data_IF_989740774111
#
_entry.id   IF_989740774111
#
_cell.length_a   1.000
_cell.length_b   1.000
_cell.length_c   1.000
_cell.angle_alpha   90.00
_cell.angle_beta   90.00
_cell.angle_gamma   90.00
#
_symmetry.space_group_name_H-M   'P 1'
#
loop_
_entity.id
_entity.type
_entity.pdbx_description
1 polymer ?
#
# COMPACT_ATOMS: atom_id res chain seq x y z
N UNK A 1 -0.12 -20.74 -68.58
CA UNK A 1 -0.16 -21.96 -67.40
C UNK A 1 1.01 -21.87 -66.23
N UNK A 2 0.87 -20.82 -65.42
CA UNK A 2 0.95 -21.33 -63.96
C UNK A 2 2.07 -21.64 -63.29
N UNK A 3 2.08 -20.20 -62.04
CA UNK A 3 2.20 -19.81 -61.20
C UNK A 3 2.72 -20.91 -60.36
N UNK A 4 3.68 -20.87 -59.44
CA UNK A 4 3.42 -20.94 -58.07
C UNK A 4 4.86 -19.84 -57.25
N UNK A 5 4.33 -19.09 -56.26
CA UNK A 5 4.78 -18.33 -55.65
C UNK A 5 5.16 -18.77 -54.61
N UNK A 6 6.27 -18.40 -53.52
CA UNK A 6 6.36 -18.23 -52.15
C UNK A 6 8.14 -17.44 -52.13
N UNK A 7 7.75 -16.51 -52.20
CA UNK A 7 7.56 -15.31 -50.93
C UNK A 7 8.38 -15.73 -49.54
N UNK A 8 9.35 -14.84 -49.38
CA UNK A 8 10.51 -14.48 -48.18
C UNK A 8 10.27 -14.34 -47.01
N UNK A 9 10.77 -15.27 -46.13
CA UNK A 9 10.41 -15.46 -44.92
C UNK A 9 10.94 -14.17 -44.22
N UNK A 10 9.76 -13.59 -43.85
CA UNK A 10 9.71 -12.50 -42.69
C UNK A 10 10.02 -12.66 -41.85
N UNK A 11 11.48 -11.11 -40.79
CA UNK A 11 11.78 -11.47 -40.12
C UNK A 11 10.92 -11.45 -38.99
N UNK A 12 10.94 -12.19 -38.12
CA UNK A 12 10.24 -12.43 -36.98
C UNK A 12 10.51 -10.86 -36.18
N UNK A 13 9.55 -10.00 -35.22
CA UNK A 13 10.04 -8.83 -35.18
C UNK A 13 10.63 -9.40 -33.40
N UNK A 14 11.55 -9.11 -33.34
CA UNK A 14 12.45 -9.23 -31.79
C UNK A 14 10.98 -8.23 -30.96
N UNK A 15 10.99 -8.60 -29.88
CA UNK A 15 10.09 -8.17 -28.86
C UNK A 15 10.58 -7.02 -28.13
N UNK A 16 9.87 -6.00 -28.99
CA UNK A 16 10.31 -4.87 -28.72
C UNK A 16 10.46 -4.61 -27.39
N UNK A 17 10.84 -4.61 -26.74
CA UNK A 17 10.92 -3.68 -25.16
C UNK A 17 9.96 -2.31 -24.79
N UNK A 18 8.52 -2.35 -25.02
CA UNK A 18 7.56 -1.26 -24.82
C UNK A 18 8.20 -0.70 -23.88
N UNK A 19 9.12 -0.12 -23.37
CA UNK A 19 9.08 0.97 -22.47
C UNK A 19 7.73 1.64 -22.17
N UNK A 20 6.77 0.94 -21.59
CA UNK A 20 6.33 2.23 -21.82
C UNK A 20 6.41 3.46 -20.71
N UNK A 21 6.23 4.52 -21.80
CA UNK A 21 7.28 5.74 -20.77
C UNK A 21 5.64 6.15 -20.23
N UNK A 22 5.56 5.60 -19.31
CA UNK A 22 4.38 5.91 -18.03
C UNK A 22 4.32 7.28 -17.86
N UNK A 23 3.26 7.75 -18.44
CA UNK A 23 2.72 9.16 -18.59
C UNK A 23 2.65 9.50 -16.98
N UNK A 24 3.54 10.87 -16.94
CA UNK A 24 3.55 11.56 -15.45
C UNK A 24 2.20 12.18 -14.92
N UNK A 25 1.53 12.16 -14.03
CA UNK A 25 0.22 12.60 -13.73
C UNK A 25 0.49 13.86 -13.30
N UNK A 26 -0.16 15.09 -13.77
CA UNK A 26 -0.62 16.50 -13.75
C UNK A 26 -1.07 16.96 -12.65
N UNK A 27 -0.93 17.80 -12.30
CA UNK A 27 -2.17 18.68 -11.42
C UNK A 27 -3.30 18.68 -11.86
N UNK A 28 -3.28 18.92 -13.33
CA UNK A 28 -4.34 19.41 -14.29
C UNK A 28 -5.25 17.56 -14.33
N UNK A 29 -4.69 16.62 -14.36
CA UNK A 29 -5.24 15.16 -14.26
C UNK A 29 -6.07 15.22 -13.35
N UNK A 30 -5.49 15.45 -12.52
CA UNK A 30 -6.38 15.42 -10.77
C UNK A 30 -7.38 16.18 -10.86
N UNK A 31 -7.13 17.51 -11.14
CA UNK A 31 -8.47 18.36 -11.12
C UNK A 31 -9.62 17.95 -11.97
N UNK A 32 -9.60 17.02 -13.16
CA UNK A 32 -10.40 16.49 -13.82
C UNK A 32 -10.95 15.22 -13.45
N UNK A 33 -10.15 14.37 -12.80
CA UNK A 33 -10.31 13.10 -12.38
C UNK A 33 -11.21 13.55 -11.10
N UNK A 34 -11.12 14.78 -10.13
CA UNK A 34 -11.83 14.74 -8.77
C UNK A 34 -13.14 15.50 -8.89
N UNK A 35 -13.57 15.86 -10.13
CA UNK A 35 -14.61 16.38 -10.69
C UNK A 35 -15.65 15.01 -11.05
N UNK A 36 -14.85 13.79 -10.86
CA UNK A 36 -16.38 12.59 -11.47
C UNK A 36 -15.79 11.90 -10.36
N UNK A 37 -14.87 11.71 -9.44
CA UNK A 37 -15.17 11.38 -8.10
C UNK A 37 -16.56 11.50 -7.31
N UNK A 38 -17.00 10.88 -6.57
CA UNK A 38 -17.99 10.63 -5.63
C UNK A 38 -17.41 11.31 -4.29
N UNK A 39 -18.95 11.11 -3.60
CA UNK A 39 -18.68 11.87 -1.68
C UNK A 39 -17.84 10.46 -1.02
N UNK A 40 -18.43 9.35 -1.32
CA UNK A 40 -17.80 8.48 -0.83
C UNK A 40 -16.20 7.98 -1.21
N UNK A 41 -15.90 8.33 -2.34
CA UNK A 41 -14.08 8.17 -3.10
C UNK A 41 -13.46 9.56 -2.52
N UNK A 42 -13.81 10.56 -2.68
CA UNK A 42 -13.42 11.72 -1.86
C UNK A 42 -13.06 11.16 0.05
N UNK A 43 -13.76 11.05 0.20
CA UNK A 43 -13.71 10.36 2.09
C UNK A 43 -12.71 9.40 2.01
N UNK A 44 -12.71 8.46 0.75
CA UNK A 44 -11.83 7.31 1.18
C UNK A 44 -9.91 7.95 0.50
N UNK A 45 -10.31 8.31 -0.37
CA UNK A 45 -8.86 9.48 -1.02
C UNK A 45 -8.38 10.66 0.05
N UNK A 46 -9.32 11.37 0.32
CA UNK A 46 -8.39 12.23 1.63
C UNK A 46 -7.82 11.44 2.61
N UNK A 47 -8.63 10.21 3.21
CA UNK A 47 -7.80 9.63 4.76
C UNK A 47 -6.97 8.99 4.10
N UNK A 48 -6.87 8.01 2.84
CA UNK A 48 -5.23 7.35 2.45
C UNK A 48 -4.21 8.53 2.35
N UNK A 49 -4.83 9.74 1.98
CA UNK A 49 -3.53 10.75 1.10
C UNK A 49 -3.00 11.84 1.92
N UNK A 50 -3.71 12.59 2.97
CA UNK A 50 -3.67 13.28 4.06
C UNK A 50 -2.47 12.76 5.02
N UNK A 51 -1.33 13.15 5.31
CA UNK A 51 -0.53 13.06 6.40
C UNK A 51 -1.54 13.92 7.88
N UNK A 52 -1.79 15.00 7.25
CA UNK A 52 -2.20 16.04 8.45
C UNK A 52 -3.78 15.49 8.72
N UNK A 53 -4.32 14.84 10.03
CA UNK A 53 -5.56 14.39 10.16
C UNK A 53 -6.30 15.27 10.47
N UNK A 54 -5.72 16.70 10.62
CA UNK A 54 -7.26 18.02 11.64
C UNK A 54 -7.21 18.44 10.62
N UNK A 55 -6.23 18.70 9.00
CA UNK A 55 -6.98 19.64 7.70
C UNK A 55 -7.90 18.11 6.71
N UNK A 56 -7.01 17.00 7.18
CA UNK A 56 -8.06 15.86 6.43
C UNK A 56 -9.32 15.98 7.24
N UNK A 57 -9.94 15.85 8.49
CA UNK A 57 -10.97 15.74 8.81
C UNK A 57 -11.94 17.29 8.75
N UNK A 58 -11.24 18.38 8.58
CA UNK A 58 -11.84 19.61 8.34
C UNK A 58 -12.25 19.72 6.91
N UNK A 59 -11.38 18.92 5.71
CA UNK A 59 -11.86 19.61 4.46
C UNK A 59 -13.61 18.63 4.19
N UNK A 60 -13.18 17.49 4.98
CA UNK A 60 -13.89 16.32 4.93
C UNK A 60 -15.33 16.87 5.20
N UNK A 61 -15.63 17.28 6.82
CA UNK A 61 -16.87 18.40 7.33
C UNK A 61 -17.28 19.63 6.30
N UNK A 62 -15.78 19.90 5.73
CA UNK A 62 -16.48 21.18 5.17
C UNK A 62 -17.44 20.54 3.47
N UNK A 63 -16.84 19.19 2.85
CA UNK A 63 -17.42 18.59 1.85
C UNK A 63 -18.64 18.63 2.21
N UNK A 64 -19.56 17.52 3.32
CA UNK A 64 -20.30 16.97 4.15
C UNK A 64 -21.14 18.38 3.94
N UNK A 65 -20.44 19.65 4.51
CA UNK A 65 -22.02 21.07 4.81
C UNK A 65 -22.00 21.30 3.26
N UNK A 66 -21.51 20.47 1.89
CA UNK A 66 -21.90 21.26 0.44
C UNK A 66 -21.01 21.74 -0.14
N UNK A 67 -19.64 22.52 0.65
CA UNK A 67 -18.49 23.05 -0.14
C UNK A 67 -17.91 22.47 -0.80
N UNK A 68 -17.57 23.41 -2.15
CA UNK A 68 -17.09 22.60 -3.75
C UNK A 68 -15.72 22.82 -3.35
N UNK A 69 -14.83 22.04 -2.22
CA UNK A 69 -13.52 21.92 -2.40
C UNK A 69 -12.90 20.64 -3.28
N UNK A 70 -11.97 21.52 -3.88
CA UNK A 70 -11.37 20.28 -4.64
C UNK A 70 -9.77 19.61 -3.82
N UNK A 71 -10.00 19.19 -2.97
CA UNK A 71 -9.29 18.41 -1.58
C UNK A 71 -8.37 17.54 -2.18
N UNK A 72 -8.39 16.66 -3.33
CA UNK A 72 -7.06 16.27 -4.09
C UNK A 72 -6.31 16.77 -4.85
N UNK A 73 -7.25 18.12 -5.39
CA UNK A 73 -6.20 18.56 -6.13
C UNK A 73 -5.32 19.55 -5.53
N UNK A 74 -5.43 20.15 -4.01
CA UNK A 74 -5.45 20.97 -3.48
C UNK A 74 -4.01 20.12 -2.58
N UNK A 75 -4.78 18.87 -2.50
CA UNK A 75 -3.20 18.04 -1.60
C UNK A 75 -2.17 17.91 -2.79
N UNK A 76 -2.56 17.42 -3.76
CA UNK A 76 -1.64 17.51 -4.72
C UNK A 76 -0.53 17.95 -4.79
N UNK A 77 -1.18 19.77 -5.38
CA UNK A 77 -0.26 20.62 -5.41
C UNK A 77 0.57 21.24 -4.13
N UNK A 78 0.40 20.67 -2.86
CA UNK A 78 0.90 20.86 -1.48
C UNK A 78 1.94 19.91 -1.86
N UNK A 79 1.74 18.22 -1.57
CA UNK A 79 2.68 17.57 -1.97
C UNK A 79 3.58 17.64 -3.09
N UNK A 80 2.98 18.59 -4.09
CA UNK A 80 4.26 18.55 -5.18
C UNK A 80 5.19 19.60 -4.96
N UNK A 81 4.39 20.63 -4.24
CA UNK A 81 5.93 21.78 -3.86
C UNK A 81 6.66 21.15 -2.62
N UNK A 82 6.32 19.95 -2.10
CA UNK A 82 7.22 19.32 -0.94
C UNK A 82 8.38 18.26 -1.49
N UNK A 83 8.18 17.83 -2.87
CA UNK A 83 9.30 16.96 -3.54
C UNK A 83 8.60 15.95 -3.33
N UNK A 84 7.19 15.10 -2.76
CA UNK A 84 6.85 13.82 -2.14
C UNK A 84 6.82 13.06 -3.95
N UNK A 85 6.96 11.90 -3.57
CA UNK A 85 6.46 10.83 -4.63
C UNK A 85 4.76 10.70 -4.63
N UNK A 86 3.90 12.17 -4.15
CA UNK A 86 2.50 12.51 -4.68
C UNK A 86 1.76 11.37 -5.96
N UNK A 87 2.70 11.52 -6.89
CA UNK A 87 1.75 10.59 -8.06
C UNK A 87 2.00 9.15 -7.70
N UNK A 88 2.66 8.58 -7.43
CA UNK A 88 2.80 7.12 -6.70
C UNK A 88 1.72 7.09 -5.77
N UNK A 89 1.94 7.97 -4.72
CA UNK A 89 0.76 7.69 -3.29
C UNK A 89 -0.66 7.79 -3.54
N UNK A 90 -0.78 8.49 -4.79
CA UNK A 90 -2.09 8.74 -5.45
C UNK A 90 -2.70 7.89 -6.22
N UNK A 91 -1.54 7.15 -7.46
CA UNK A 91 -1.97 6.05 -7.57
C UNK A 91 -2.52 4.78 -6.96
N UNK A 92 -1.53 4.49 -5.76
CA UNK A 92 -1.46 3.25 -4.96
C UNK A 92 -2.85 3.65 -4.46
N UNK A 93 -3.19 4.46 -4.13
CA UNK A 93 -4.63 5.00 -2.70
C UNK A 93 -5.79 4.73 -3.97
N UNK A 94 -5.72 5.31 -5.14
CA UNK A 94 -6.74 4.74 -6.61
C UNK A 94 -6.90 3.35 -6.47
N UNK A 95 -5.55 2.62 -6.58
CA UNK A 95 -5.66 1.13 -6.56
C UNK A 95 -6.33 0.31 -5.06
N UNK A 96 -6.44 0.89 -3.86
CA UNK A 96 -6.33 0.69 -2.56
C UNK A 96 -7.96 0.49 -3.06
N UNK A 97 -8.44 2.27 -3.25
CA UNK A 97 -9.77 1.71 -3.23
C UNK A 97 -10.24 1.16 -4.92
N UNK A 98 -10.21 0.58 -5.44
CA UNK A 98 -10.21 -0.19 -6.72
C UNK A 98 -11.22 0.93 -7.83
N UNK A 99 -10.87 2.17 -7.53
CA UNK A 99 -11.39 2.99 -9.06
C UNK A 99 -10.60 2.79 -10.13
N UNK A 100 -10.56 2.02 -10.56
CA UNK A 100 -10.05 1.39 -11.89
C UNK A 100 -10.30 2.31 -13.53
N UNK A 101 -11.81 2.65 -12.77
CA UNK A 101 -12.04 3.79 -14.16
C UNK A 101 -11.30 5.18 -14.26
N UNK A 102 -11.02 5.79 -13.12
CA UNK A 102 -10.19 6.81 -13.09
C UNK A 102 -8.67 6.63 -13.93
N UNK A 103 -8.27 5.26 -12.77
CA UNK A 103 -6.95 4.64 -13.32
C UNK A 103 -6.57 4.74 -14.88
N UNK A 104 -7.54 4.24 -15.31
CA UNK A 104 -7.67 4.17 -16.83
C UNK A 104 -7.69 5.59 -17.55
N UNK A 105 -8.31 6.28 -17.20
CA UNK A 105 -8.17 7.63 -17.65
C UNK A 105 -7.23 8.40 -16.89
N UNK A 106 -6.03 8.10 -15.99
CA UNK A 106 -4.46 8.23 -15.78
C UNK A 106 -4.04 8.12 -17.08
N UNK A 107 -4.26 6.89 -17.89
CA UNK A 107 -3.39 6.13 -19.04
C UNK A 107 -2.68 4.84 -18.25
N UNK A 108 -2.95 4.50 -16.91
CA UNK A 108 -2.66 3.33 -16.64
C UNK A 108 -3.23 1.95 -16.50
N UNK A 109 -2.88 0.87 -16.77
CA UNK A 109 -3.60 -0.47 -16.76
C UNK A 109 -3.82 -1.19 -15.49
N UNK A 110 -5.04 -1.64 -15.28
CA UNK A 110 -5.33 -2.42 -14.13
C UNK A 110 -5.28 -2.92 -13.60
N UNK A 111 -4.39 -4.05 -14.43
CA UNK A 111 -3.29 -5.64 -14.26
C UNK A 111 -1.93 -4.86 -13.60
N UNK A 112 -1.17 -3.83 -13.90
CA UNK A 112 -0.35 -3.41 -13.76
C UNK A 112 -0.02 -2.32 -12.23
N UNK A 113 -0.57 -1.99 -12.24
CA UNK A 113 -1.32 -0.91 -11.13
C UNK A 113 -1.60 -2.04 -9.70
N UNK A 114 -2.37 -3.23 -9.91
CA UNK A 114 -2.81 -4.14 -8.81
C UNK A 114 -1.67 -5.03 -8.93
N UNK A 115 -0.56 -5.40 -9.99
CA UNK A 115 0.15 -6.11 -9.14
C UNK A 115 1.12 -5.71 -8.61
N UNK A 116 2.03 -4.18 -8.73
CA UNK A 116 2.69 -3.32 -8.53
C UNK A 116 2.25 -2.67 -6.98
N UNK A 117 1.14 -2.57 -6.39
CA UNK A 117 0.78 -2.07 -5.30
C UNK A 117 0.11 -3.00 -4.34
N UNK A 118 -0.52 -4.62 -5.03
CA UNK A 118 -1.05 -5.54 -4.18
C UNK A 118 -1.92 -5.13 -3.19
N UNK A 119 -3.18 -4.27 -3.56
CA UNK A 119 -3.79 -3.43 -2.71
C UNK A 119 -4.39 -4.45 -1.47
N UNK A 120 -4.46 -5.69 -2.08
CA UNK A 120 -5.22 -6.76 -0.93
C UNK A 120 -4.71 -6.90 -0.28
N UNK A 121 -3.00 -7.04 -0.17
CA UNK A 121 -1.96 -7.35 0.86
C UNK A 121 -1.92 -6.52 1.97
N UNK A 122 -3.01 -6.94 2.97
CA UNK A 122 -2.74 -5.97 4.64
C UNK A 122 -1.08 -5.46 4.97
N UNK A 123 0.02 -6.21 4.68
CA UNK A 123 0.99 -6.28 5.01
C UNK A 123 1.95 -5.54 4.27
N UNK A 124 1.73 -4.79 3.38
CA UNK A 124 2.44 -4.07 2.47
C UNK A 124 2.02 -3.46 1.51
N UNK A 125 3.29 -1.78 2.02
CA UNK A 125 2.58 -0.63 1.07
C UNK A 125 3.77 -0.27 0.92
N UNK A 126 3.22 0.95 -0.35
CA UNK A 126 4.77 1.29 -1.07
C UNK A 126 5.05 2.78 -0.59
N UNK A 127 3.79 4.28 -0.71
CA UNK A 127 3.85 5.32 -0.22
C UNK A 127 2.47 5.45 0.35
N UNK A 128 1.43 4.61 0.11
CA UNK A 128 0.49 4.97 1.45
C UNK A 128 0.53 4.23 2.65
N UNK A 129 0.08 5.18 3.74
CA UNK A 129 0.61 4.60 5.15
C UNK A 129 0.04 3.11 5.40
N UNK A 130 0.52 2.12 5.96
CA UNK A 130 0.09 1.02 5.99
C UNK A 130 -0.53 0.66 6.94
N UNK A 131 -1.09 1.60 8.19
CA UNK A 131 -2.24 1.22 8.89
C UNK A 131 -3.65 2.08 8.54
N UNK A 132 -3.61 3.11 7.94
CA UNK A 132 -4.47 3.58 7.01
C UNK A 132 -4.89 2.55 5.83
N UNK A 133 -4.16 1.80 5.62
CA UNK A 133 -4.65 0.92 4.10
C UNK A 133 -5.10 -0.52 5.00
N UNK A 134 -4.57 -0.76 5.84
CA UNK A 134 -5.31 -1.93 7.01
C UNK A 134 -6.47 -1.56 7.44
N UNK A 135 -6.81 -0.77 7.64
CA UNK A 135 -8.16 0.16 8.67
C UNK A 135 -8.86 0.02 7.25
N UNK A 136 -8.55 0.92 6.45
CA UNK A 136 -9.87 1.06 5.29
C UNK A 136 -10.20 -0.32 4.79
N UNK A 137 -9.34 -1.36 4.46
CA UNK A 137 -9.68 -2.41 4.15
C UNK A 137 -10.14 -3.44 4.95
N UNK A 138 -10.04 -3.39 6.01
CA UNK A 138 -10.78 -3.98 7.04
C UNK A 138 -12.13 -3.48 7.08
N UNK A 139 -12.48 -2.17 7.24
CA UNK A 139 -13.69 -1.59 6.84
C UNK A 139 -14.30 -1.82 6.11
N UNK A 140 -13.64 -1.95 4.73
CA UNK A 140 -14.55 -2.23 3.17
C UNK A 140 -14.72 -3.58 3.21
N UNK A 141 -14.23 -4.78 4.31
CA UNK A 141 -15.03 -5.97 4.11
C UNK A 141 -16.14 -6.01 5.45
N UNK A 142 -16.16 -5.36 5.97
CA UNK A 142 -17.61 -5.42 6.79
C UNK A 142 -18.86 -5.19 6.36
N UNK A 143 -20.10 -5.71 7.33
CA UNK A 143 -21.11 -5.20 6.38
C UNK A 143 -21.76 -4.39 7.67
N UNK A 144 -22.74 -3.74 6.84
CA UNK A 144 -23.37 -2.57 7.34
C UNK A 144 -23.89 -2.96 9.10
N UNK A 145 -23.94 -4.10 9.45
CA UNK A 145 -24.82 -4.49 10.78
C UNK A 145 -23.70 -4.56 11.78
N UNK A 146 -22.10 -5.15 11.25
CA UNK A 146 -20.77 -5.30 11.73
C UNK A 146 -20.77 -4.23 11.75
N UNK A 147 -20.43 -2.48 11.03
CA UNK A 147 -20.26 -1.17 11.00
C UNK A 147 -20.95 -0.85 12.49
N UNK A 148 -22.52 -1.48 12.33
CA UNK A 148 -23.76 -0.47 13.42
C UNK A 148 -23.08 -0.80 15.01
N UNK A 149 -22.35 -2.63 15.01
CA UNK A 149 -21.98 -3.08 16.43
C UNK A 149 -20.71 -2.11 16.92
N UNK A 150 -19.76 -2.22 15.52
CA UNK A 150 -18.03 -1.37 15.84
C UNK A 150 -18.59 -0.14 16.35
N UNK A 151 -19.50 0.99 15.73
CA UNK A 151 -19.55 1.99 16.15
C UNK A 151 -20.50 2.21 17.60
N UNK A 152 -21.33 1.44 17.96
CA UNK A 152 -22.33 0.90 19.09
C UNK A 152 -21.39 0.51 20.63
N UNK A 153 -19.87 -0.23 19.81
CA UNK A 153 -19.15 -0.87 21.03
C UNK A 153 -18.22 0.68 21.38
N UNK A 154 -17.25 1.30 20.12
CA UNK A 154 -16.25 2.62 20.67
C UNK A 154 -17.44 3.70 21.16
N UNK A 155 -18.56 3.82 20.80
CA UNK A 155 -19.06 4.80 21.28
C UNK A 155 -19.86 4.52 22.81
N UNK A 156 -19.37 3.28 23.13
CA UNK A 156 -20.25 2.71 25.21
C UNK A 156 -18.33 2.91 25.60
N UNK A 157 -17.42 2.47 24.75
CA UNK A 157 -15.79 2.76 25.41
C UNK A 157 -15.69 4.27 25.77
N UNK A 158 -16.02 4.96 24.66
CA UNK A 158 -15.48 6.74 24.39
C UNK A 158 -16.92 6.90 25.73
N UNK A 159 -17.96 6.70 26.37
CA UNK A 159 -18.33 7.27 27.32
C UNK A 159 -17.85 6.71 28.82
N UNK A 160 -17.54 5.66 28.78
CA UNK A 160 -16.72 5.02 30.01
C UNK A 160 -14.98 5.78 30.41
N UNK A 161 -14.55 6.38 29.23
CA UNK A 161 -13.12 7.05 29.05
C UNK A 161 -13.87 8.42 28.79
N UNK A 162 -14.82 9.14 29.10
CA UNK A 162 -15.46 10.30 28.96
C UNK A 162 -14.90 11.20 28.01
N UNK A 163 -15.18 10.85 26.76
CA UNK A 163 -14.59 11.45 25.89
C UNK A 163 -15.69 11.69 24.83
N UNK A 164 -15.34 12.67 24.27
CA UNK A 164 -16.10 13.44 23.48
C UNK A 164 -16.29 12.29 22.11
N UNK A 165 -17.35 11.98 22.04
CA UNK A 165 -18.00 11.29 20.42
C UNK A 165 -18.59 11.87 19.41
N UNK A 166 -17.80 11.79 18.19
CA UNK A 166 -18.71 12.33 17.15
C UNK A 166 -18.82 11.31 16.22
N UNK A 167 -20.80 11.36 15.79
CA UNK A 167 -21.23 10.93 14.71
C UNK A 167 -21.27 11.30 13.66
N UNK A 168 -20.72 10.12 12.67
CA UNK A 168 -20.37 10.35 11.46
C UNK A 168 -20.76 8.96 10.38
N UNK A 169 -22.09 9.54 9.80
CA UNK A 169 -22.17 8.17 8.89
C UNK A 169 -22.11 7.13 8.93
N UNK A 170 -22.40 6.17 8.62
CA UNK A 170 -21.77 4.71 8.29
C UNK A 170 -21.14 5.18 7.36
N UNK A 171 -21.20 5.30 6.23
CA UNK A 171 -20.70 5.86 4.39
C UNK A 171 -19.49 6.16 4.51
N UNK A 172 -19.26 6.84 5.98
CA UNK A 172 -18.02 7.70 5.80
C UNK A 172 -16.91 7.00 6.71
N UNK A 173 -16.93 5.84 6.86
CA UNK A 173 -16.21 5.17 8.48
C UNK A 173 -14.93 5.99 8.53
N UNK A 174 -13.99 6.67 7.46
CA UNK A 174 -12.82 6.97 6.95
C UNK A 174 -13.10 8.50 8.39
N UNK A 175 -13.82 9.18 8.27
CA UNK A 175 -13.93 10.26 9.23
C UNK A 175 -14.14 9.57 10.33
N UNK A 176 -14.94 8.73 10.71
CA UNK A 176 -14.70 8.52 11.88
C UNK A 176 -13.17 7.96 12.49
N UNK A 177 -12.78 7.00 11.68
CA UNK A 177 -11.14 6.90 11.92
C UNK A 177 -9.85 8.20 12.17
N UNK A 178 -10.13 8.95 11.37
CA UNK A 178 -9.40 10.26 11.48
C UNK A 178 -10.02 10.78 12.77
N UNK A 179 -11.11 10.88 13.30
CA UNK A 179 -11.82 11.78 14.50
C UNK A 179 -11.15 10.65 15.67
N UNK A 180 -10.94 9.83 15.41
CA UNK A 180 -10.96 8.71 16.63
C UNK A 180 -8.73 8.81 16.77
N UNK A 181 -8.55 9.39 15.62
CA UNK A 181 -6.95 8.99 15.49
C UNK A 181 -6.98 10.46 15.86
N UNK A 182 -7.46 11.61 15.49
CA UNK A 182 -7.02 13.34 16.03
C UNK A 182 -7.23 13.32 17.63
N UNK A 183 -8.26 12.62 18.31
CA UNK A 183 -8.50 12.42 20.05
C UNK A 183 -7.52 11.42 20.93
N UNK A 184 -6.87 10.63 19.78
CA UNK A 184 -5.59 9.70 20.34
C UNK A 184 -6.46 8.68 20.73
N UNK A 185 -7.74 8.22 20.45
CA UNK A 185 -8.25 7.02 20.84
C UNK A 185 -7.77 5.82 20.02
N UNK A 186 -7.23 6.01 18.45
CA UNK A 186 -6.14 5.15 18.21
C UNK A 186 -5.25 6.31 17.52
N UNK A 187 -4.04 5.13 17.33
CA UNK A 187 -2.79 5.61 16.33
C UNK A 187 -2.12 4.88 15.74
N UNK A 188 -1.37 5.01 14.95
CA UNK A 188 -0.59 3.81 13.89
C UNK A 188 0.29 3.11 14.85
N UNK A 189 0.89 3.17 16.18
CA UNK A 189 1.73 2.76 17.21
C UNK A 189 0.76 1.89 18.62
N UNK A 190 -0.89 2.27 18.27
CA UNK A 190 -1.61 1.54 19.39
C UNK A 190 -2.71 1.69 18.92
N UNK A 191 -3.25 0.24 18.39
CA UNK A 191 -4.36 -0.22 18.28
C UNK A 191 -5.34 -0.79 18.99
N UNK A 192 -4.59 -1.29 20.42
CA UNK A 192 -5.32 -1.73 21.23
C UNK A 192 -6.81 -1.25 21.73
N UNK A 193 -7.46 -0.43 21.21
CA UNK A 193 -8.55 -0.35 21.78
C UNK A 193 -9.34 -0.68 20.50
N UNK A 194 -9.08 -0.55 19.42
CA UNK A 194 -9.89 -1.94 18.28
C UNK A 194 -9.42 -2.98 18.57
N UNK A 195 -8.65 -3.22 18.69
CA UNK A 195 -8.35 -4.92 18.66
C UNK A 195 -9.14 -5.52 20.20
N UNK A 196 -9.80 -4.64 21.26
CA UNK A 196 -10.30 -5.25 21.84
C UNK A 196 -11.87 -4.83 21.20
N UNK A 197 -12.13 -4.30 20.72
CA UNK A 197 -13.85 -4.05 20.00
C UNK A 197 -13.44 -4.99 19.26
N UNK A 198 -12.73 -5.82 18.18
CA UNK A 198 -12.84 -6.39 17.19
C UNK A 198 -12.63 -8.13 18.04
N UNK A 199 -12.48 -8.04 19.49
CA UNK A 199 -12.46 -9.32 20.09
C UNK A 199 -13.77 -9.65 20.51
N UNK A 200 -14.52 -8.65 20.85
CA UNK A 200 -15.99 -8.90 21.72
C UNK A 200 -16.96 -9.01 20.06
N UNK A 201 -16.43 -8.47 19.07
CA UNK A 201 -17.37 -9.26 18.15
C UNK A 201 -16.67 -10.10 17.40
N UNK A 202 -16.36 -10.90 17.66
CA UNK A 202 -15.76 -12.38 17.26
C UNK A 202 -14.73 -12.44 16.09
N UNK A 203 -13.93 -11.11 15.68
CA UNK A 203 -13.10 -10.68 14.55
C UNK A 203 -12.16 -11.09 15.10
N UNK A 204 -11.55 -13.07 15.59
CA UNK A 204 -9.95 -12.20 16.62
C UNK A 204 -8.71 -12.68 15.18
N UNK A 205 -9.58 -13.18 14.16
CA UNK A 205 -8.17 -12.87 12.72
C UNK A 205 -7.97 -11.75 12.60
N UNK A 206 -9.29 -10.41 12.45
CA UNK A 206 -9.05 -8.77 12.69
C UNK A 206 -8.15 -8.37 13.54
N UNK A 207 -8.25 -8.62 14.81
CA UNK A 207 -7.31 -8.00 16.04
C UNK A 207 -6.29 -8.94 16.05
N UNK A 208 -5.79 -9.92 15.98
CA UNK A 208 -4.24 -10.39 15.83
C UNK A 208 -3.51 -9.72 14.37
N UNK A 209 -4.27 -9.30 13.14
CA UNK A 209 -3.63 -8.70 12.35
C UNK A 209 -3.28 -7.08 12.34
N UNK A 210 -3.68 -6.55 13.44
CA UNK A 210 -3.44 -4.91 14.10
C UNK A 210 -2.51 -5.32 15.09
N UNK A 211 -1.91 -6.27 15.09
CA UNK A 211 -0.75 -6.10 16.21
C UNK A 211 0.30 -5.87 15.53
N UNK A 212 1.34 -4.92 16.22
CA UNK A 212 2.68 -4.64 15.42
C UNK A 212 3.43 -5.84 15.27
N UNK A 213 3.59 -6.17 14.22
CA UNK A 213 4.71 -7.68 14.30
C UNK A 213 6.24 -7.53 14.63
N UNK A 214 6.50 -5.73 15.15
CA UNK A 214 8.16 -5.78 15.81
C UNK A 214 7.64 -6.05 17.38
N UNK A 215 6.45 -6.48 17.98
CA UNK A 215 6.30 -6.94 19.41
C UNK A 215 6.98 -8.54 19.61
N UNK A 216 6.68 -9.25 18.31
CA UNK A 216 7.10 -10.37 18.24
C UNK A 216 8.76 -11.21 18.45
N UNK A 217 9.40 -9.70 18.35
CA UNK A 217 10.90 -9.85 18.37
C UNK A 217 11.79 -9.30 19.54
N UNK A 218 10.85 -9.10 21.25
CA UNK A 218 11.36 -8.63 22.11
C UNK A 218 11.25 -10.02 22.99
N UNK A 219 12.45 -10.73 22.65
CA UNK A 219 13.02 -11.48 23.92
C UNK A 219 14.34 -12.67 22.93
N UNK A 220 15.46 -11.34 22.92
CA UNK A 220 16.97 -11.85 22.75
C UNK A 220 17.59 -10.36 23.52
N UNK A 221 18.17 -10.52 24.43
CA UNK A 221 19.30 -9.56 25.18
C UNK A 221 20.37 -9.62 24.17
N UNK A 222 20.67 -8.43 23.21
CA UNK A 222 22.06 -8.36 23.18
C UNK A 222 22.48 -6.92 23.53
N UNK A 223 23.17 -6.56 24.74
CA UNK A 223 23.83 -5.79 25.00
C UNK A 223 25.12 -5.37 24.06
N UNK A 224 24.93 -4.34 23.91
CA UNK A 224 26.40 -4.11 22.79
C UNK A 224 26.02 -2.85 22.39
N UNK A 225 26.29 -1.53 22.90
CA UNK A 225 25.96 0.33 22.77
C UNK A 225 27.15 0.54 22.38
N UNK A 226 27.56 0.92 21.13
CA UNK A 226 28.36 1.33 20.54
C UNK A 226 28.05 3.15 19.62
N UNK A 227 28.12 4.09 20.58
CA UNK A 227 27.53 5.61 19.84
C UNK A 227 28.16 6.01 18.55
N UNK A 228 27.19 6.56 17.64
CA UNK A 228 27.56 7.47 16.61
C UNK A 228 26.56 8.23 16.61
N UNK A 229 27.03 9.78 16.81
CA UNK A 229 26.24 11.11 16.67
C UNK A 229 25.51 11.00 15.06
N UNK A 230 24.58 11.56 14.32
CA UNK A 230 24.83 12.35 13.22
C UNK A 230 23.53 13.17 13.99
N UNK A 231 23.81 14.49 13.11
CA UNK A 231 22.81 15.86 12.81
C UNK A 231 21.49 16.03 12.49
N UNK A 232 21.17 16.34 13.00
CA UNK A 232 19.57 16.85 12.63
C UNK A 232 19.07 18.05 11.15
N UNK A 233 18.36 17.45 10.60
CA UNK A 233 17.83 17.75 9.10
C UNK A 233 16.43 17.74 9.27
N UNK A 234 14.98 18.42 9.05
CA UNK A 234 13.98 18.75 9.46
C UNK A 234 12.64 17.44 8.89
N UNK A 235 11.60 17.53 8.83
CA UNK A 235 10.80 16.31 8.86
C UNK A 235 10.25 15.98 7.69
N UNK A 236 10.07 15.18 6.79
CA UNK A 236 9.98 13.99 5.97
C UNK A 236 9.96 13.13 6.46
N UNK A 237 9.25 12.56 7.40
CA UNK A 237 8.62 10.99 8.51
C UNK A 237 8.24 10.55 7.44
N UNK A 238 8.34 9.69 6.57
CA UNK A 238 8.24 8.08 5.72
C UNK A 238 8.92 7.17 4.94
N UNK A 239 10.81 7.30 5.49
CA UNK A 239 11.41 6.22 5.22
C UNK A 239 10.77 5.03 5.63
N UNK A 240 10.06 4.34 5.00
CA UNK A 240 10.24 2.63 4.76
C UNK A 240 10.20 2.51 3.51
N UNK A 241 11.30 2.53 2.79
CA UNK A 241 11.24 1.71 1.49
C UNK A 241 12.61 1.87 1.03
N UNK A 242 12.97 0.40 1.18
CA UNK A 242 14.33 -0.59 0.57
C UNK A 242 14.42 -0.13 -0.81
N UNK A 243 15.25 0.90 -1.36
CA UNK A 243 15.34 1.70 -2.49
C UNK A 243 16.43 0.77 -3.05
N UNK A 244 15.94 0.01 -4.61
CA UNK A 244 16.71 -0.77 -5.37
C UNK A 244 16.84 0.38 -6.91
N UNK A 245 18.25 0.96 -7.05
CA UNK A 245 18.59 1.45 -8.26
C UNK A 245 19.37 0.14 -9.07
N UNK A 246 19.66 -0.12 -10.10
CA UNK A 246 20.29 -1.10 -10.95
C UNK A 246 21.70 -0.75 -11.52
N UNK A 247 22.65 -1.21 -11.77
CA UNK A 247 23.34 -1.36 -12.90
C UNK A 247 24.70 -2.30 -13.19
N UNK A 248 24.60 -3.32 -13.81
CA UNK A 248 25.50 -3.84 -14.35
C UNK A 248 26.39 -4.89 -13.68
N UNK A 249 27.17 -5.88 -14.08
CA UNK A 249 27.70 -6.81 -14.14
C UNK A 249 29.52 -6.65 -13.40
N UNK A 250 29.52 -8.18 -12.46
CA UNK A 250 30.85 -8.61 -12.56
C UNK A 250 30.83 -10.09 -11.73
N UNK A 251 31.21 -10.70 -12.42
CA UNK A 251 31.71 -12.14 -11.98
C UNK A 251 32.64 -12.46 -11.10
N UNK A 252 32.01 -13.34 -9.36
CA UNK A 252 32.72 -13.86 -8.61
C UNK A 252 32.56 -15.17 -8.17
N UNK A 253 33.59 -15.84 -8.04
CA UNK A 253 33.81 -17.29 -8.19
C UNK A 253 33.17 -17.39 -6.51
N UNK A 254 32.47 -18.74 -6.55
CA UNK A 254 32.25 -18.70 -5.06
C UNK A 254 33.09 -20.16 -4.25
N UNK A 255 33.91 -19.68 -3.29
CA UNK A 255 34.32 -21.08 -2.44
C UNK A 255 33.39 -21.19 -1.17
N UNK A 256 33.25 -22.50 -1.28
CA UNK A 256 32.30 -23.38 -0.18
C UNK A 256 32.49 -23.44 0.64
N UNK A 257 32.33 -22.99 2.15
CA UNK A 257 32.32 -23.35 3.49
C UNK A 257 30.68 -23.87 3.97
N UNK A 258 30.07 -25.49 4.21
CA UNK A 258 29.68 -26.08 4.32
C UNK A 258 29.33 -26.15 5.91
N UNK A 259 29.24 -25.04 7.03
CA UNK A 259 29.25 -25.02 8.36
C UNK A 259 28.25 -23.88 8.66
N UNK A 260 26.86 -23.05 8.56
CA UNK A 260 25.96 -22.68 8.87
C UNK A 260 24.97 -22.55 7.36
N UNK A 261 23.77 -23.56 7.79
CA UNK A 261 22.40 -23.18 6.91
C UNK A 261 22.19 -21.75 7.15
N UNK A 262 22.68 -20.83 7.19
CA UNK A 262 22.52 -19.04 6.77
C UNK A 262 23.20 -18.60 5.05
N UNK A 263 22.35 -18.54 4.41
CA UNK A 263 22.66 -17.71 3.14
C UNK A 263 23.14 -16.50 3.77
N UNK A 264 24.35 -16.22 3.34
CA UNK A 264 24.96 -14.67 3.72
C UNK A 264 24.75 -14.20 2.47
N UNK A 265 24.09 -12.92 2.93
CA UNK A 265 23.76 -11.90 1.65
C UNK A 265 24.85 -10.84 1.68
N UNK A 266 25.39 -10.66 0.34
CA UNK A 266 26.37 -9.82 0.45
C UNK A 266 25.28 -8.27 0.31
N UNK A 267 25.46 -7.32 1.29
CA UNK A 267 25.02 -5.92 1.31
C UNK A 267 25.40 -5.52 0.28
N UNK A 268 26.12 -5.74 -0.86
CA UNK A 268 26.48 -5.18 -1.65
C UNK A 268 26.24 -5.86 -3.14
N UNK A 269 26.10 -7.27 -3.28
CA UNK A 269 25.22 -8.00 -4.14
C UNK A 269 24.05 -8.48 -3.23
N UNK A 270 23.06 -8.33 -3.09
CA UNK A 270 21.93 -9.12 -2.91
C UNK A 270 21.58 -9.31 -3.80
N UNK A 271 21.56 -10.97 -3.69
CA UNK A 271 21.15 -11.81 -4.90
C UNK A 271 19.73 -12.23 -4.99
N UNK A 272 19.18 -12.85 -5.88
CA UNK A 272 17.92 -13.04 -6.01
C UNK A 272 17.21 -14.31 -4.70
N UNK A 273 16.89 -14.26 -4.25
CA UNK A 273 15.83 -15.78 -3.37
C UNK A 273 14.61 -16.02 -3.93
N UNK A 274 14.53 -17.01 -4.54
CA UNK A 274 13.44 -17.86 -4.77
C UNK A 274 13.06 -18.57 -3.47
N UNK A 275 11.94 -18.24 -2.91
CA UNK A 275 11.22 -19.09 -2.04
C UNK A 275 10.26 -20.00 -2.48
N UNK A 276 10.16 -20.74 -2.91
CA UNK A 276 9.01 -21.71 -3.73
C UNK A 276 8.66 -22.35 -2.45
N UNK A 277 7.30 -22.06 -2.27
CA UNK A 277 6.47 -23.06 -0.94
C UNK A 277 6.06 -24.40 -1.60
N UNK A 278 6.85 -25.47 -2.40
CA UNK A 278 6.39 -26.24 -2.77
C UNK A 278 6.94 -27.72 -2.49
N UNK A 279 5.86 -28.60 -2.01
CA UNK A 279 6.39 -30.06 -1.16
C UNK A 279 7.05 -30.83 -2.09
N UNK A 280 6.19 -31.46 -3.18
CA UNK A 280 6.56 -32.32 -4.09
C UNK A 280 6.77 -31.43 -5.65
N UNK A 281 7.82 -30.97 -6.56
CA UNK A 281 8.30 -30.92 -7.75
C UNK A 281 8.22 -32.04 -8.80
N UNK A 282 7.75 -32.02 -9.99
CA UNK A 282 7.66 -32.59 -11.27
C UNK A 282 8.75 -32.31 -11.95
N UNK A 283 9.11 -33.00 -12.60
CA UNK A 283 9.95 -32.60 -14.25
C UNK A 283 9.34 -32.87 -15.01
N UNK A 284 8.97 -32.70 -16.14
CA UNK A 284 8.27 -33.26 -17.16
C UNK A 284 9.56 -34.09 -18.23
N UNK A 285 8.89 -34.96 -18.36
CA UNK A 285 10.11 -36.19 -19.25
C UNK A 285 10.74 -35.16 -20.37
N UNK A 286 11.68 -35.33 -20.79
CA UNK A 286 12.31 -35.10 -22.35
C UNK A 286 11.91 -36.07 -23.44
N UNK A 287 11.30 -35.55 -23.96
CA UNK A 287 10.50 -36.01 -25.21
C UNK A 287 11.61 -36.33 -26.41
N UNK A 288 13.20 -35.67 -25.96
CA UNK A 288 14.36 -35.95 -27.25
C UNK A 288 15.51 -36.53 -26.16
N UNK A 289 15.12 -37.48 -25.95
CA UNK A 289 15.92 -39.01 -26.27
C UNK A 289 15.59 -40.09 -27.01
N UNK A 290 15.83 -40.26 -27.83
CA UNK A 290 15.39 -41.03 -28.76
C UNK A 290 17.56 -41.33 -28.93
N UNK A 291 17.59 -42.55 -28.16
CA UNK A 291 18.88 -43.43 -28.47
C UNK A 291 18.64 -44.56 -29.30
N UNK A 292 19.55 -44.46 -30.24
CA UNK A 292 20.07 -46.01 -31.24
C UNK A 292 19.51 -47.15 -30.46
#
# INVERSE_FOLDING_TARGET
MESDLTLDASLDPEPSSIILQQRQITIGDVSDIEKELDMMEKVSLVYLLYDDIEIALQNLMQLQLGAKLQVITEWSRHAEKMGCKWQSKLLEALTIIKNFFVINKLGYHRNEVWDRFLPTNLDTSLFVDLYKKKLYCICEKMTNAQMKILLTHVQNDFKDKKLKYTDFPIPYMEMSLLDWTSIKYISSTDLSNLSKVFKVMEMYDVSESLIPKSHLLTNVDFSGSNKIKNKEDGPCSSISSISTSGLFYQDRTWTNNYENNCYQIDSNCPGICLIINQEIFYREPDFNRSVI
#
